data_IF_864565696082
#
_entry.id   IF_864565696082
#
_cell.length_a   1.000
_cell.length_b   1.000
_cell.length_c   1.000
_cell.angle_alpha   90.00
_cell.angle_beta   90.00
_cell.angle_gamma   90.00
#
_symmetry.space_group_name_H-M   'P 1'
#
loop_
_entity.id
_entity.type
_entity.pdbx_description
1 polymer ?
#
# COMPACT_ATOMS: atom_id res chain seq x y z
N UNK A 1 -24.26 -13.78 -6.79
CA UNK A 1 -24.14 -12.86 -7.23
C UNK A 1 -24.65 -11.38 -6.50
N UNK A 2 -25.74 -11.50 -6.27
CA UNK A 2 -26.80 -10.29 -5.68
C UNK A 2 -26.04 -9.53 -4.36
N UNK A 3 -25.12 -10.04 -3.75
CA UNK A 3 -24.04 -9.44 -2.56
C UNK A 3 -22.82 -9.19 -2.83
N UNK A 4 -22.49 -9.39 -3.86
CA UNK A 4 -20.95 -9.10 -4.41
C UNK A 4 -20.92 -7.30 -4.89
N UNK A 5 -19.88 -6.40 -4.19
CA UNK A 5 -19.59 -5.29 -4.19
C UNK A 5 -17.91 -5.33 -4.47
N UNK A 6 -17.58 -4.30 -4.46
CA UNK A 6 -16.58 -4.20 -4.86
C UNK A 6 -15.49 -4.23 -3.88
N UNK A 7 -16.05 -4.24 -2.81
CA UNK A 7 -15.02 -4.44 -1.62
C UNK A 7 -16.43 -4.95 -0.34
N UNK A 8 -16.04 -6.30 0.58
CA UNK A 8 -16.68 -6.98 1.01
C UNK A 8 -15.41 -7.23 2.74
N UNK A 9 -16.13 -6.09 3.31
CA UNK A 9 -16.07 -6.44 4.93
C UNK A 9 -16.24 -7.35 5.49
N UNK A 10 -15.36 -8.37 6.28
CA UNK A 10 -15.81 -9.90 7.08
C UNK A 10 -15.63 -9.57 8.22
N UNK A 11 -15.95 -9.71 9.16
CA UNK A 11 -15.72 -9.39 10.69
C UNK A 11 -16.30 -11.00 11.23
N UNK A 12 -15.68 -11.71 12.20
CA UNK A 12 -15.91 -12.72 12.88
C UNK A 12 -16.73 -12.20 13.83
N UNK A 13 -18.20 -12.80 14.24
CA UNK A 13 -19.03 -12.32 15.71
C UNK A 13 -18.21 -13.01 16.91
N UNK A 14 -18.70 -11.61 17.72
CA UNK A 14 -17.56 -11.24 18.79
C UNK A 14 -16.24 -11.50 18.96
N UNK A 15 -15.76 -11.12 17.50
CA UNK A 15 -14.32 -10.85 17.80
C UNK A 15 -14.04 -8.87 17.00
N UNK A 16 -13.58 -8.26 18.12
CA UNK A 16 -13.35 -6.95 17.59
C UNK A 16 -11.85 -7.57 16.71
N UNK A 17 -11.62 -7.57 15.48
CA UNK A 17 -10.52 -8.13 14.79
C UNK A 17 -9.81 -7.11 15.19
N UNK A 18 -8.46 -7.64 15.55
CA UNK A 18 -7.06 -6.69 15.59
C UNK A 18 -6.50 -6.88 13.62
N UNK A 19 -7.47 -6.86 13.07
CA UNK A 19 -7.02 -7.39 11.69
C UNK A 19 -8.12 -7.25 10.83
N UNK A 20 -8.29 -6.63 9.42
CA UNK A 20 -9.20 -6.29 8.79
C UNK A 20 -9.19 -7.20 7.73
N UNK A 21 -10.21 -8.31 7.84
CA UNK A 21 -11.01 -9.15 6.60
C UNK A 21 -11.47 -8.34 5.62
N UNK A 22 -10.69 -8.27 4.56
CA UNK A 22 -11.53 -7.74 3.44
C UNK A 22 -11.32 -8.63 1.77
N UNK A 23 -12.42 -8.53 1.50
CA UNK A 23 -12.54 -8.89 0.25
C UNK A 23 -12.91 -8.03 -1.29
N UNK A 24 -12.19 -8.38 -2.38
CA UNK A 24 -12.21 -7.52 -3.13
C UNK A 24 -13.02 -8.21 -4.46
N UNK A 25 -13.91 -8.31 -4.90
CA UNK A 25 -14.49 -8.48 -6.65
C UNK A 25 -13.29 -7.73 -7.44
N UNK A 26 -12.89 -8.27 -8.26
CA UNK A 26 -11.32 -7.77 -9.17
C UNK A 26 -12.04 -7.36 -10.59
N UNK A 27 -13.40 -8.27 -10.78
CA UNK A 27 -14.22 -8.22 -11.70
C UNK A 27 -14.90 -7.01 -11.92
N UNK A 28 -14.86 -6.32 -11.20
CA UNK A 28 -15.44 -4.93 -10.66
C UNK A 28 -15.04 -3.97 -10.38
N UNK A 29 -13.41 -4.03 -10.79
CA UNK A 29 -11.98 -3.32 -10.54
C UNK A 29 -11.46 -3.14 -11.22
N UNK A 30 -11.21 -4.09 -12.65
CA UNK A 30 -10.36 -4.14 -13.11
C UNK A 30 -11.30 -4.20 -14.72
N UNK A 31 -10.81 -4.60 -15.66
CA UNK A 31 -11.69 -5.00 -17.22
C UNK A 31 -11.46 -6.51 -17.10
N UNK A 32 -11.82 -7.51 -16.07
CA UNK A 32 -11.91 -9.33 -16.20
C UNK A 32 -13.17 -9.36 -16.19
N UNK A 33 -13.53 -10.52 -17.47
CA UNK A 33 -14.75 -10.74 -17.85
C UNK A 33 -15.46 -11.65 -16.41
N UNK A 34 -16.57 -10.84 -16.38
CA UNK A 34 -17.68 -11.54 -15.64
C UNK A 34 -17.83 -13.49 -15.69
N UNK A 35 -17.45 -14.02 -16.03
CA UNK A 35 -17.83 -15.23 -16.33
C UNK A 35 -16.50 -16.00 -15.57
N UNK A 36 -15.70 -15.15 -15.48
CA UNK A 36 -14.21 -15.71 -14.41
C UNK A 36 -14.07 -14.39 -13.31
N UNK A 37 -14.49 -15.17 -12.33
CA UNK A 37 -14.46 -14.58 -11.25
C UNK A 37 -13.42 -14.49 -10.27
N UNK A 38 -12.83 -13.33 -10.35
CA UNK A 38 -11.49 -13.07 -9.41
C UNK A 38 -11.49 -12.46 -8.03
N UNK A 39 -10.86 -13.28 -7.40
CA UNK A 39 -11.25 -12.25 -5.65
C UNK A 39 -9.67 -12.09 -5.18
N UNK A 40 -9.23 -11.09 -4.40
CA UNK A 40 -8.54 -10.77 -3.65
C UNK A 40 -8.52 -10.76 -2.59
N UNK A 41 -8.61 -12.23 -1.44
CA UNK A 41 -8.95 -11.99 -0.08
C UNK A 41 -7.70 -11.38 1.20
N UNK A 42 -7.85 -10.42 2.01
CA UNK A 42 -7.10 -10.25 2.88
C UNK A 42 -7.32 -11.01 4.23
N UNK A 43 -6.39 -11.28 5.36
CA UNK A 43 -7.01 -12.02 6.50
C UNK A 43 -8.20 -12.51 6.37
N UNK A 44 -8.08 -13.99 5.60
CA UNK A 44 -9.74 -14.55 5.36
C UNK A 44 -10.31 -14.77 6.82
N UNK A 45 -11.27 -14.66 7.13
CA UNK A 45 -12.16 -14.74 8.82
C UNK A 45 -12.57 -16.47 8.36
N UNK A 46 -12.49 -17.23 7.47
CA UNK A 46 -13.31 -18.33 7.35
C UNK A 46 -12.52 -18.80 6.10
N UNK A 47 -12.48 -20.93 5.94
CA UNK A 47 -11.26 -21.01 5.20
C UNK A 47 -11.70 -21.18 3.75
N UNK A 48 -10.82 -20.83 2.96
CA UNK A 48 -11.35 -20.66 0.80
C UNK A 48 -10.64 -21.85 0.89
N UNK A 49 -11.62 -22.74 -0.11
CA UNK A 49 -11.40 -24.08 -0.83
C UNK A 49 -9.66 -24.04 -1.28
N UNK A 50 -9.44 -24.67 -1.29
CA UNK A 50 -7.99 -24.74 -1.48
C UNK A 50 -7.84 -25.20 -3.09
N UNK A 51 -8.71 -25.86 -3.82
CA UNK A 51 -8.98 -25.86 -5.64
C UNK A 51 -9.35 -24.43 -6.12
N UNK A 52 -9.60 -23.72 -5.04
CA UNK A 52 -10.01 -22.01 -6.07
C UNK A 52 -8.86 -21.18 -5.47
N UNK A 53 -7.84 -21.60 -4.96
CA UNK A 53 -6.81 -20.75 -4.52
C UNK A 53 -5.39 -20.32 -5.69
N UNK A 54 -5.47 -19.57 -6.22
CA UNK A 54 -4.78 -19.41 -7.11
C UNK A 54 -3.09 -19.25 -6.57
N UNK A 55 -3.15 -18.31 -5.72
CA UNK A 55 -2.08 -17.81 -4.85
C UNK A 55 -2.20 -17.68 -3.45
N UNK A 56 -1.28 -17.45 -3.02
CA UNK A 56 -1.24 -16.97 -1.52
C UNK A 56 0.05 -16.80 -0.77
N UNK A 57 0.43 -15.21 -0.38
CA UNK A 57 1.47 -14.44 -0.15
C UNK A 57 1.21 -14.24 1.53
N UNK A 58 2.16 -13.82 2.32
CA UNK A 58 1.92 -12.62 3.58
C UNK A 58 2.77 -11.54 3.12
N UNK A 59 2.13 -9.90 2.63
CA UNK A 59 2.44 -9.21 2.60
C UNK A 59 2.61 -8.31 3.94
N UNK A 60 3.65 -7.31 4.30
CA UNK A 60 3.45 -6.32 5.32
C UNK A 60 2.68 -5.05 4.99
N UNK A 61 1.82 -4.45 5.62
CA UNK A 61 1.08 -3.21 5.04
C UNK A 61 1.62 -2.32 6.42
N UNK A 62 1.61 -1.01 5.86
CA UNK A 62 2.11 0.15 6.47
C UNK A 62 0.66 0.26 7.56
N UNK A 63 0.85 0.78 9.06
CA UNK A 63 -0.59 1.09 9.55
C UNK A 63 -0.15 2.44 9.99
N UNK A 64 -0.78 3.57 9.85
CA UNK A 64 -0.99 4.78 9.59
C UNK A 64 -1.28 5.00 11.28
N UNK A 65 -0.85 5.12 12.23
CA UNK A 65 -0.54 5.21 13.66
C UNK A 65 -0.15 6.54 13.92
N UNK A 66 -0.44 7.06 14.67
CA UNK A 66 0.14 8.75 15.15
C UNK A 66 1.49 8.79 15.08
N UNK A 67 2.00 7.71 15.67
CA UNK A 67 3.90 7.44 16.00
C UNK A 67 4.36 7.19 14.37
N UNK A 68 3.62 6.42 13.49
CA UNK A 68 3.72 6.45 11.69
C UNK A 68 4.13 7.35 11.27
N UNK A 69 2.92 8.28 11.43
CA UNK A 69 2.82 10.04 11.00
C UNK A 69 3.63 10.91 11.44
N UNK A 70 4.17 10.64 12.56
CA UNK A 70 5.58 11.28 12.64
C UNK A 70 6.64 11.06 12.52
N UNK A 71 6.71 9.84 12.32
CA UNK A 71 7.90 9.14 11.58
C UNK A 71 8.17 9.90 10.15
N UNK A 72 7.02 9.66 9.52
CA UNK A 72 7.10 10.46 8.09
C UNK A 72 8.42 11.50 7.80
N UNK A 73 7.84 12.75 8.91
CA UNK A 73 8.21 13.80 9.04
C UNK A 73 9.83 13.42 9.49
N UNK A 74 10.13 12.96 9.83
CA UNK A 74 11.57 12.56 11.04
C UNK A 74 12.34 12.02 9.57
N UNK A 75 11.48 10.99 8.87
CA UNK A 75 12.58 10.19 7.68
C UNK A 75 12.46 11.31 6.61
N UNK A 76 11.79 12.34 6.22
CA UNK A 76 12.00 13.25 5.06
C UNK A 76 12.58 14.17 5.53
N UNK A 77 12.87 14.55 6.99
CA UNK A 77 13.90 15.26 7.55
C UNK A 77 15.42 14.18 7.16
N UNK A 78 16.03 13.43 6.88
CA UNK A 78 16.85 12.78 7.38
C UNK A 78 17.31 11.66 5.95
N UNK A 79 16.25 12.31 4.71
CA UNK A 79 16.83 12.45 3.40
C UNK A 79 17.81 13.07 2.97
N UNK A 80 18.75 12.35 2.01
CA UNK A 80 19.80 13.29 1.44
C UNK A 80 21.39 12.93 2.92
N UNK A 81 20.83 12.81 3.94
CA UNK A 81 21.89 12.20 5.13
C UNK A 81 22.82 10.92 4.47
N UNK A 82 24.30 10.88 4.56
CA UNK A 82 24.63 10.26 4.13
C UNK A 82 24.76 9.59 2.93
N UNK A 83 24.00 10.07 1.53
CA UNK A 83 23.62 9.73 0.55
C UNK A 83 22.84 8.49 0.77
N UNK A 84 21.64 9.23 1.63
CA UNK A 84 20.70 7.72 1.89
C UNK A 84 19.60 8.53 1.41
N UNK A 85 18.36 7.86 0.93
CA UNK A 85 17.27 8.77 0.67
C UNK A 85 15.99 7.33 0.45
N UNK A 86 14.82 8.13 0.82
CA UNK A 86 13.61 7.23 1.16
C UNK A 86 12.55 7.73 0.74
N UNK A 87 11.84 7.12 -0.12
CA UNK A 87 10.69 7.46 -1.08
C UNK A 87 9.68 6.20 -1.16
N UNK A 88 8.29 6.36 -1.37
CA UNK A 88 7.68 4.88 -1.09
C UNK A 88 5.96 5.72 -0.78
N UNK A 89 4.69 5.28 -1.32
CA UNK A 89 3.26 5.12 -0.47
C UNK A 89 3.52 5.38 0.65
N UNK A 90 4.31 5.12 1.37
CA UNK A 90 3.81 5.11 3.29
C UNK A 90 4.55 6.38 3.74
N UNK A 91 4.99 7.15 2.67
CA UNK A 91 5.76 8.18 3.16
C UNK A 91 4.58 9.51 2.95
N UNK A 92 3.13 9.17 2.86
CA UNK A 92 2.04 10.14 2.65
C UNK A 92 0.59 9.10 3.24
N UNK A 93 -0.35 8.96 2.16
CA UNK A 93 -1.52 7.87 2.73
C UNK A 93 -1.69 6.94 1.85
N UNK A 94 -0.42 6.44 1.45
CA UNK A 94 -1.10 4.51 1.22
C UNK A 94 -0.97 4.59 -0.64
N UNK A 95 -1.72 5.75 -1.06
CA UNK A 95 -2.33 5.25 -2.49
C UNK A 95 -0.93 4.96 -3.71
N UNK A 96 -1.48 5.25 -4.85
CA UNK A 96 -0.09 4.83 -6.07
C UNK A 96 0.36 6.39 -6.09
N UNK A 97 -0.25 7.35 -6.90
CA UNK A 97 -0.06 8.41 -6.27
C UNK A 97 0.80 9.47 -5.49
N UNK A 98 0.68 8.61 -3.96
CA UNK A 98 1.10 9.26 -3.31
C UNK A 98 3.53 8.38 -3.16
N UNK A 99 3.00 7.01 -3.92
CA UNK A 99 4.39 6.74 -3.98
C UNK A 99 5.00 7.26 -4.92
N UNK A 100 4.50 7.85 -6.49
CA UNK A 100 4.97 8.59 -7.40
C UNK A 100 5.17 9.95 -6.94
N UNK A 101 4.63 10.57 -6.11
CA UNK A 101 5.37 11.95 -5.35
C UNK A 101 6.00 12.04 -4.46
N UNK A 102 6.16 10.73 -3.65
CA UNK A 102 7.22 10.75 -2.99
C UNK A 102 8.73 10.18 -3.43
N UNK A 103 8.42 9.65 -4.51
CA UNK A 103 9.61 9.95 -5.50
C UNK A 103 10.02 10.74 -6.01
N UNK A 104 8.93 12.04 -6.60
CA UNK A 104 9.25 12.86 -7.39
C UNK A 104 10.11 13.89 -6.45
N UNK A 105 9.76 13.90 -5.03
CA UNK A 105 10.18 14.98 -4.51
C UNK A 105 11.82 14.59 -3.94
N UNK A 106 12.07 12.90 -4.02
CA UNK A 106 13.71 12.70 -3.85
C UNK A 106 14.26 13.03 -5.28
N UNK A 107 13.61 12.68 -6.41
CA UNK A 107 14.69 12.70 -7.61
C UNK A 107 15.15 14.76 -7.32
N UNK A 108 13.57 15.76 -7.19
CA UNK A 108 14.19 16.74 -7.20
C UNK A 108 14.62 17.69 -7.02
N UNK A 109 15.30 16.81 -5.33
CA UNK A 109 15.86 16.87 -3.71
C UNK A 109 17.34 16.76 -4.49
N UNK A 110 17.40 15.17 -5.30
CA UNK A 110 18.52 15.31 -6.16
C UNK A 110 19.46 15.92 -7.00
N UNK A 111 18.65 16.32 -7.78
CA UNK A 111 19.15 17.38 -8.71
C UNK A 111 18.91 18.57 -8.11
N UNK A 112 18.62 19.46 -7.67
CA UNK A 112 19.19 20.55 -6.57
C UNK A 112 20.50 20.29 -6.29
N UNK A 113 20.94 19.02 -4.93
CA UNK A 113 22.04 19.12 -4.97
C UNK A 113 23.26 18.43 -6.11
N UNK A 114 22.89 18.01 -6.42
CA UNK A 114 23.83 17.89 -8.08
C UNK A 114 24.44 19.23 -8.24
N UNK A 115 23.25 20.24 -8.49
CA UNK A 115 23.29 21.39 -9.10
C UNK A 115 24.33 22.53 -7.93
N UNK A 116 24.00 22.15 -6.93
CA UNK A 116 25.35 22.98 -5.91
C UNK A 116 26.72 22.64 -6.16
N UNK A 117 26.79 21.38 -5.87
CA UNK A 117 28.00 20.55 -5.90
C UNK A 117 28.94 20.84 -7.35
N UNK A 118 28.14 21.08 -8.24
CA UNK A 118 28.56 21.51 -9.67
C UNK A 118 29.47 23.30 -9.27
N UNK A 119 27.93 23.98 -8.64
CA UNK A 119 28.52 25.58 -8.64
C UNK A 119 29.61 25.72 -7.74
N UNK A 120 29.96 24.62 -6.84
CA UNK A 120 31.21 25.02 -6.18
C UNK A 120 32.81 24.11 -6.35
N UNK A 121 32.80 23.55 -7.22
CA UNK A 121 34.29 23.24 -8.16
C UNK A 121 34.26 24.09 -9.22
#
# INVERSE_FOLDING_TARGET
>A
RACWSSWNYTEAAGQRAERIGITYWMNSLQPIPEDDPLFVTLNPTRPIREDLVHDATVLRHPVYTLEALAAQERIRAANGRRNTWFCGAWMKNGFHEDGLAAAVEVVEALGARDAEGMAVA
#
